data_IF_155112574538
#
_entry.id   IF_155112574538
#
_cell.length_a   1.000
_cell.length_b   1.000
_cell.length_c   1.000
_cell.angle_alpha   90.00
_cell.angle_beta   90.00
_cell.angle_gamma   90.00
#
_symmetry.space_group_name_H-M   'P 1'
#
loop_
_entity.id
_entity.type
_entity.pdbx_description
1 polymer ?
#
# COMPACT_ATOMS: atom_id res chain seq x y z
N UNK A 1 -1.87 20.81 -3.77
CA UNK A 1 -0.85 20.45 -4.29
C UNK A 1 -0.27 20.06 -5.59
N UNK A 2 0.86 20.51 -6.11
CA UNK A 2 0.64 20.51 -7.96
C UNK A 2 2.58 20.09 -8.25
N UNK A 3 2.93 19.00 -8.80
CA UNK A 3 3.93 18.35 -9.20
C UNK A 3 4.96 18.91 -8.28
N UNK A 4 4.17 18.71 -6.65
CA UNK A 4 5.51 18.71 -5.43
C UNK A 4 6.00 17.39 -5.08
N UNK A 5 7.65 17.00 -4.34
CA UNK A 5 8.02 16.64 -3.84
C UNK A 5 8.32 16.51 -2.01
N UNK A 6 8.10 15.25 -1.56
CA UNK A 6 7.95 15.49 -0.32
C UNK A 6 8.46 14.12 -0.06
N UNK A 7 9.74 14.47 1.20
CA UNK A 7 10.05 13.49 1.87
C UNK A 7 9.01 12.80 2.94
N UNK A 8 8.68 13.33 3.80
CA UNK A 8 7.60 12.74 4.38
C UNK A 8 6.85 14.23 4.57
N UNK A 9 5.67 13.57 4.64
CA UNK A 9 4.16 14.09 5.14
C UNK A 9 3.05 13.03 5.78
N UNK A 10 2.84 14.17 6.16
CA UNK A 10 2.00 13.70 7.26
C UNK A 10 0.66 14.62 8.24
N UNK A 11 -0.72 14.17 7.77
CA UNK A 11 -1.80 14.43 8.54
C UNK A 11 -2.39 14.03 9.78
N UNK A 12 -3.25 14.72 10.45
CA UNK A 12 -3.65 14.05 11.46
C UNK A 12 -4.22 12.65 11.32
N UNK A 13 -4.53 11.47 11.83
CA UNK A 13 -4.98 10.21 11.53
C UNK A 13 -6.45 10.29 11.82
N UNK A 14 -6.64 11.18 12.29
CA UNK A 14 -8.49 11.45 12.95
C UNK A 14 -8.63 12.92 12.04
N UNK A 15 -7.99 13.31 11.41
CA UNK A 15 -8.60 14.93 10.95
C UNK A 15 -9.38 14.38 9.94
N UNK A 16 -10.91 14.90 9.64
CA UNK A 16 -11.83 14.99 9.12
C UNK A 16 -12.25 16.74 8.11
N UNK A 17 -11.44 17.51 8.72
CA UNK A 17 -12.15 18.89 8.41
C UNK A 17 -11.02 19.47 7.36
N UNK A 18 -9.97 19.23 7.36
CA UNK A 18 -8.80 19.43 6.34
C UNK A 18 -8.74 18.40 5.27
N UNK A 19 -9.23 18.94 3.82
CA UNK A 19 -8.49 17.56 3.31
C UNK A 19 -7.52 18.42 2.11
N UNK A 20 -6.76 17.05 1.55
CA UNK A 20 -5.07 17.58 0.96
C UNK A 20 -5.81 16.57 -0.44
N UNK A 21 -5.20 17.54 -1.53
CA UNK A 21 -5.37 17.12 -2.71
C UNK A 21 -4.15 17.08 -3.38
N UNK A 22 -3.38 16.13 -3.89
CA UNK A 22 -1.92 16.35 -4.25
C UNK A 22 -2.00 15.55 -5.94
N UNK A 23 -1.59 16.40 -6.83
CA UNK A 23 -1.74 15.66 -8.20
C UNK A 23 0.27 15.88 -8.77
N UNK A 24 0.15 14.29 -9.12
CA UNK A 24 1.89 14.74 -9.90
C UNK A 24 2.91 14.86 -8.96
N UNK A 25 2.57 14.60 -7.73
CA UNK A 25 3.37 15.07 -6.26
C UNK A 25 4.08 13.52 -6.57
N UNK A 26 5.10 13.58 -5.51
CA UNK A 26 6.29 12.35 -5.23
C UNK A 26 6.59 12.57 -3.97
N UNK A 27 6.05 11.47 -3.02
CA UNK A 27 6.37 11.28 -1.54
C UNK A 27 7.58 10.33 -1.54
N UNK A 28 8.02 10.42 -0.64
CA UNK A 28 9.25 8.79 0.35
C UNK A 28 8.33 8.29 0.68
N UNK A 29 7.28 9.21 2.12
CA UNK A 29 6.54 7.98 2.54
C UNK A 29 5.62 9.53 2.76
N UNK A 30 3.91 8.84 3.37
CA UNK A 30 2.96 9.62 3.25
C UNK A 30 2.17 8.75 4.60
N UNK A 31 1.64 9.42 5.64
CA UNK A 31 0.90 9.08 6.79
C UNK A 31 -0.42 9.82 7.04
N UNK A 32 -1.76 9.18 7.55
CA UNK A 32 -2.79 10.37 7.65
C UNK A 32 -4.10 9.82 6.81
N UNK A 33 -5.12 10.60 7.39
CA UNK A 33 -6.06 11.02 6.65
C UNK A 33 -6.50 11.82 6.42
N UNK A 34 -7.67 11.78 5.09
CA UNK A 34 -8.25 12.62 4.49
C UNK A 34 -7.84 13.44 3.20
N UNK A 35 -6.92 12.95 2.53
CA UNK A 35 -6.15 13.29 1.38
C UNK A 35 -6.36 12.54 -0.46
N UNK A 36 -6.49 13.10 -0.81
CA UNK A 36 -6.45 12.48 -2.24
C UNK A 36 -5.34 12.59 -3.27
N UNK A 37 -4.72 11.59 -4.09
CA UNK A 37 -3.58 11.34 -4.90
C UNK A 37 -4.46 10.85 -6.40
N UNK A 38 -3.87 12.03 -7.45
CA UNK A 38 -3.77 11.53 -8.98
C UNK A 38 -2.30 11.72 -9.42
N UNK A 39 -2.01 10.74 -10.11
CA UNK A 39 -0.74 10.75 -10.85
C UNK A 39 0.36 10.82 -9.85
N UNK A 40 0.26 10.50 -8.91
CA UNK A 40 1.61 10.26 -7.66
C UNK A 40 2.42 9.40 -7.42
N UNK A 41 3.57 9.36 -7.20
CA UNK A 41 4.62 8.64 -6.92
C UNK A 41 5.05 8.33 -5.48
N UNK A 42 4.85 7.05 -4.86
CA UNK A 42 5.63 6.78 -3.44
C UNK A 42 6.72 5.87 -4.04
N UNK A 43 7.48 6.27 -3.14
CA UNK A 43 9.14 5.44 -3.05
C UNK A 43 10.20 6.48 -2.73
N UNK A 44 11.18 5.62 -3.16
CA UNK A 44 12.68 6.01 -2.60
C UNK A 44 13.06 6.03 -0.91
N UNK A 45 12.54 5.52 -0.57
CA UNK A 45 12.66 5.06 1.48
C UNK A 45 12.91 3.75 1.73
N UNK A 46 13.35 3.59 2.65
CA UNK A 46 12.90 2.31 3.26
C UNK A 46 12.09 1.92 4.25
N UNK A 47 11.39 3.14 4.02
CA UNK A 47 9.61 2.94 5.19
C UNK A 47 8.38 2.62 3.83
N UNK A 48 7.74 2.37 4.55
CA UNK A 48 6.51 2.14 3.40
C UNK A 48 5.89 3.50 2.74
N UNK A 49 6.03 2.94 1.64
CA UNK A 49 5.26 4.17 0.92
C UNK A 49 3.88 4.91 1.49
N UNK A 50 2.67 4.55 1.66
CA UNK A 50 1.60 5.11 1.86
C UNK A 50 1.08 4.09 3.47
N UNK A 51 0.79 5.11 4.29
CA UNK A 51 0.37 4.72 5.93
C UNK A 51 -1.12 5.35 5.73
N UNK A 52 -2.37 4.67 4.80
CA UNK A 52 -4.05 5.37 5.13
C UNK A 52 -4.41 5.31 6.24
N UNK A 53 -5.09 5.95 6.78
CA UNK A 53 -6.57 6.12 7.99
C UNK A 53 -7.87 6.06 7.33
N UNK A 54 -7.86 7.64 7.26
CA UNK A 54 -9.65 7.59 6.86
C UNK A 54 -9.63 8.30 5.62
N UNK A 55 -10.95 8.27 5.14
CA UNK A 55 -11.39 9.00 3.37
C UNK A 55 -9.41 9.00 2.65
N UNK A 56 -8.86 8.00 2.13
CA UNK A 56 -7.91 8.30 1.12
C UNK A 56 -8.61 7.86 -0.16
N UNK A 57 -7.72 8.12 -1.17
CA UNK A 57 -8.44 7.55 -2.43
C UNK A 57 -7.11 8.30 -3.33
N UNK A 58 -6.61 7.25 -3.86
CA UNK A 58 -5.57 6.86 -4.70
C UNK A 58 -5.63 6.65 -5.96
N UNK A 59 -5.19 7.51 -7.20
CA UNK A 59 -5.62 7.11 -8.40
C UNK A 59 -4.47 7.26 -9.53
N UNK A 60 -4.67 6.15 -10.42
CA UNK A 60 -3.85 5.95 -11.17
C UNK A 60 -2.19 6.65 -10.93
N UNK A 61 -1.70 5.87 -9.72
CA UNK A 61 -0.21 6.49 -8.70
C UNK A 61 0.32 5.18 -8.97
N UNK A 62 1.79 5.69 -8.68
CA UNK A 62 2.66 4.47 -8.49
C UNK A 62 3.45 4.74 -7.16
N UNK A 63 3.62 2.48 -6.86
CA UNK A 63 4.43 2.65 -5.51
C UNK A 63 5.37 2.03 -6.39
N UNK A 64 7.01 2.17 -5.75
CA UNK A 64 7.72 2.17 -6.25
C UNK A 64 9.24 2.17 -5.44
N UNK A 65 10.25 1.89 -5.56
CA UNK A 65 11.67 1.58 -4.92
C UNK A 65 11.63 1.95 -3.30
N UNK A 66 10.73 1.18 -2.77
CA UNK A 66 10.49 0.49 -1.64
C UNK A 66 11.66 -0.62 -1.15
N UNK A 67 12.25 0.07 0.13
CA UNK A 67 13.35 -1.09 0.21
C UNK A 67 14.53 -1.14 -0.31
N UNK A 68 14.46 -0.22 -1.56
CA UNK A 68 15.69 0.48 -2.74
C UNK A 68 16.72 0.79 -1.99
N UNK A 69 16.72 1.61 -0.80
CA UNK A 69 17.70 2.45 -0.07
C UNK A 69 18.34 1.15 1.04
N UNK A 70 19.93 1.69 1.29
CA UNK A 70 20.39 0.25 2.38
C UNK A 70 19.97 1.42 3.99
N UNK A 71 19.58 0.61 4.59
CA UNK A 71 19.44 0.79 6.17
C UNK A 71 19.96 0.29 7.01
N UNK A 72 20.49 0.87 7.87
CA UNK A 72 21.25 0.35 9.40
C UNK A 72 20.04 -0.53 10.47
N UNK A 73 18.53 -0.22 10.56
CA UNK A 73 17.38 -0.32 10.81
C UNK A 73 16.89 -1.71 10.47
N UNK A 74 16.23 -2.31 11.39
CA UNK A 74 15.61 -3.94 11.07
C UNK A 74 13.78 -3.44 10.98
N UNK A 75 13.79 -2.69 9.60
CA UNK A 75 12.40 -2.26 9.26
C UNK A 75 11.81 -2.92 8.46
N UNK A 76 10.39 -3.37 7.39
CA UNK A 76 10.15 -3.60 6.52
C UNK A 76 9.28 -2.38 5.68
N UNK A 77 9.37 -2.53 4.16
CA UNK A 77 9.08 -1.86 3.80
C UNK A 77 7.49 -2.28 3.32
N UNK A 78 6.20 -1.41 3.10
CA UNK A 78 5.44 -2.27 2.05
C UNK A 78 4.89 -1.06 1.31
N UNK A 79 4.42 -1.48 0.30
CA UNK A 79 3.68 -0.24 -0.79
C UNK A 79 2.74 0.61 -0.02
N UNK A 80 1.98 -0.01 0.68
CA UNK A 80 1.26 0.93 1.61
C UNK A 80 0.85 -0.34 2.76
N UNK A 81 0.38 0.08 3.74
CA UNK A 81 0.78 -0.50 5.45
C UNK A 81 -0.93 -0.16 5.98
N UNK A 82 -1.73 -0.96 6.21
CA UNK A 82 -2.78 -0.73 6.66
C UNK A 82 -3.37 -1.53 7.90
N UNK A 83 -3.06 -0.38 9.22
CA UNK A 83 -2.92 -1.19 10.38
C UNK A 83 -3.84 -0.45 11.34
N UNK A 84 -4.90 0.47 11.04
CA UNK A 84 -5.17 1.41 12.35
C UNK A 84 -4.33 2.05 12.98
N UNK A 85 -4.68 2.76 14.38
CA UNK A 85 -4.04 3.40 15.32
C UNK A 85 -4.90 3.59 16.62
N UNK A 86 -4.30 3.27 17.20
CA UNK A 86 -5.20 3.57 19.05
C UNK A 86 -6.65 4.01 18.52
N UNK A 87 -7.41 3.23 18.61
CA UNK A 87 -8.95 3.06 18.24
C UNK A 87 -9.36 3.66 17.21
N UNK A 88 -8.48 4.38 16.24
CA UNK A 88 -8.85 5.06 14.75
C UNK A 88 -8.67 4.09 13.50
N UNK A 89 -10.23 3.63 13.24
CA UNK A 89 -10.84 2.28 12.60
C UNK A 89 -9.91 2.76 10.87
N UNK A 90 -8.78 1.95 10.43
CA UNK A 90 -8.71 2.67 8.98
C UNK A 90 -10.06 2.27 7.86
N UNK A 91 -10.58 3.49 7.68
CA UNK A 91 -11.67 3.37 6.76
C UNK A 91 -11.79 4.23 5.32
N UNK A 92 -13.08 4.07 4.32
CA UNK A 92 -12.95 4.68 3.10
C UNK A 92 -12.02 4.81 2.49
N UNK A 93 -11.43 3.80 2.29
CA UNK A 93 -10.19 3.94 1.53
C UNK A 93 -10.17 2.99 -0.21
N UNK A 94 -9.62 3.78 -1.00
CA UNK A 94 -9.65 3.57 -2.31
C UNK A 94 -8.27 3.57 -3.05
N UNK A 95 -8.21 2.20 -3.47
CA UNK A 95 -6.99 2.65 -4.83
C UNK A 95 -7.39 1.82 -5.70
N UNK A 96 -7.30 2.96 -6.86
CA UNK A 96 -7.94 2.72 -8.37
C UNK A 96 -6.89 2.98 -9.52
N UNK A 97 -6.81 2.23 -10.47
CA UNK A 97 -5.40 1.93 -11.49
C UNK A 97 -4.64 2.49 -10.49
N UNK A 98 -3.53 1.83 -9.88
CA UNK A 98 -2.55 1.86 -9.15
C UNK A 98 -1.66 0.63 -9.20
N UNK A 99 -0.15 1.31 -9.62
CA UNK A 99 0.89 0.15 -9.74
C UNK A 99 1.54 -0.13 -8.64
N UNK A 100 2.08 -1.60 -8.25
CA UNK A 100 3.19 -1.52 -7.07
C UNK A 100 4.17 -2.22 -7.84
N UNK A 101 5.33 -2.15 -7.98
CA UNK A 101 6.96 -2.39 -8.28
C UNK A 101 7.75 -2.65 -6.94
N UNK A 102 7.38 -3.32 -6.26
CA UNK A 102 8.00 -3.90 -4.80
C UNK A 102 9.30 -4.39 -4.91
N UNK A 103 10.23 -4.41 -5.02
CA UNK A 103 11.68 -5.22 -4.77
C UNK A 103 11.57 -6.27 -3.71
N UNK A 104 12.10 -7.35 -4.42
CA UNK A 104 11.71 -8.76 -3.71
C UNK A 104 13.02 -8.63 -2.75
N UNK A 105 13.98 -8.19 -3.14
CA UNK A 105 15.38 -7.98 -1.95
C UNK A 105 15.83 -6.75 -1.67
N UNK A 106 16.29 -6.51 -0.45
CA UNK A 106 16.35 -5.33 -0.36
C UNK A 106 18.55 -5.48 -0.87
N UNK A 107 18.58 -3.99 -0.90
CA UNK A 107 20.02 -3.73 -0.94
C UNK A 107 20.79 -4.63 0.44
N UNK A 108 22.23 -5.29 -0.36
CA UNK A 108 22.92 -6.05 0.20
C UNK A 108 23.47 -5.16 1.39
N UNK A 109 23.51 -5.82 2.86
CA UNK A 109 23.93 -5.20 3.36
C UNK A 109 22.93 -4.36 4.66
N UNK A 110 21.72 -4.20 3.64
CA UNK A 110 20.57 -3.37 4.49
C UNK A 110 20.01 -4.28 5.71
N UNK A 111 19.49 -3.85 6.63
CA UNK A 111 18.74 -4.43 7.86
C UNK A 111 17.16 -4.43 7.75
N UNK A 112 17.14 -3.52 7.06
CA UNK A 112 15.87 -3.39 6.09
C UNK A 112 15.18 -4.39 5.06
N UNK A 113 14.44 -4.74 5.32
CA UNK A 113 13.43 -5.89 4.98
C UNK A 113 12.57 -5.42 3.48
N UNK A 114 11.90 -5.84 2.63
CA UNK A 114 11.02 -5.79 1.76
C UNK A 114 10.10 -6.58 2.02
N UNK A 115 8.74 -6.53 2.12
CA UNK A 115 6.78 -6.98 2.74
C UNK A 115 6.09 -7.33 1.63
N UNK A 116 5.68 -5.88 1.50
CA UNK A 116 4.54 -6.38 0.49
C UNK A 116 4.29 -5.23 -0.36
N UNK A 117 3.35 -5.44 -1.07
CA UNK A 117 2.45 -4.57 -1.84
C UNK A 117 1.56 -3.83 -1.09
N UNK A 118 1.09 -4.70 -0.46
CA UNK A 118 -0.01 -4.42 0.25
C UNK A 118 -0.21 -5.10 1.70
N UNK A 119 0.08 -4.68 2.70
CA UNK A 119 -0.16 -4.58 3.64
C UNK A 119 -0.90 -4.38 4.57
N UNK A 120 -1.71 -5.16 4.96
CA UNK A 120 -3.65 -5.15 5.98
C UNK A 120 -3.56 -6.23 6.74
N UNK A 121 -2.84 -5.69 8.03
CA UNK A 121 -2.33 -6.42 8.97
C UNK A 121 -2.77 -5.59 10.29
N UNK A 122 -3.79 -6.24 10.81
CA UNK A 122 -4.29 -5.08 11.89
C UNK A 122 -3.73 -5.62 13.25
N UNK A 123 -3.22 -4.79 13.88
CA UNK A 123 -2.65 -4.70 15.16
C UNK A 123 -3.49 -3.74 16.03
N UNK A 124 -3.73 -2.90 15.54
CA UNK A 124 -4.47 -1.47 16.94
C UNK A 124 -5.72 -1.01 16.88
N UNK A 125 -6.59 -1.25 15.75
CA UNK A 125 -7.58 -0.77 15.22
C UNK A 125 -8.34 -1.81 14.48
N UNK A 126 -9.53 -1.80 13.74
CA UNK A 126 -10.15 -2.32 13.05
C UNK A 126 -9.59 -1.66 11.57
N UNK A 127 -10.38 -2.05 10.30
CA UNK A 127 -10.20 -2.10 9.12
C UNK A 127 -11.50 -2.05 8.56
N UNK A 128 -12.07 -1.23 7.43
CA UNK A 128 -13.66 -1.35 6.75
C UNK A 128 -13.61 -0.42 5.79
N UNK A 129 -14.66 -0.74 4.39
CA UNK A 129 -14.59 -0.11 3.24
C UNK A 129 -13.41 -0.01 3.06
N UNK A 130 -12.38 -0.89 2.36
CA UNK A 130 -11.35 -0.50 1.79
C UNK A 130 -11.09 -1.31 0.34
N UNK A 131 -10.84 -0.94 -0.58
CA UNK A 131 -11.01 -1.15 -1.92
C UNK A 131 -9.83 -1.09 -2.48
N UNK A 132 -9.75 -2.19 -3.40
CA UNK A 132 -8.66 -1.90 -4.57
C UNK A 132 -8.98 -2.32 -5.39
N UNK A 133 -9.06 -1.48 -7.22
CA UNK A 133 -9.63 -1.60 -8.39
C UNK A 133 -8.92 -1.65 -9.58
N UNK A 134 -8.63 -2.71 -10.12
CA UNK A 134 -7.74 -2.35 -11.47
C UNK A 134 -6.24 -2.01 -11.30
N UNK A 135 -5.62 -2.71 -10.19
CA UNK A 135 -4.52 -2.56 -9.68
C UNK A 135 -3.51 -3.28 -10.01
N UNK A 136 -2.07 -3.40 -10.18
CA UNK A 136 -0.84 -4.50 -10.42
C UNK A 136 -0.35 -4.07 -9.67
N UNK A 137 0.26 -4.94 -9.03
CA UNK A 137 0.92 -5.38 -7.91
C UNK A 137 2.27 -6.36 -8.28
N UNK A 138 3.09 -6.31 -8.06
CA UNK A 138 4.34 -7.14 -8.69
C UNK A 138 5.27 -7.00 -7.44
N UNK A 139 5.89 -8.08 -7.01
CA UNK A 139 6.60 -8.40 -6.17
C UNK A 139 6.06 -8.73 -4.76
N UNK A 140 7.17 -8.47 -3.78
CA UNK A 140 6.93 -8.70 -2.45
C UNK A 140 7.37 -9.71 -1.59
N UNK A 141 6.98 -10.20 -0.10
CA UNK A 141 7.37 -11.52 -0.15
C UNK A 141 6.21 -12.23 -0.13
N UNK A 142 5.25 -11.85 0.25
CA UNK A 142 3.41 -12.18 -0.58
C UNK A 142 3.22 -10.37 -0.86
N UNK A 143 2.80 -10.65 -1.71
CA UNK A 143 2.40 -9.31 -2.63
C UNK A 143 1.30 -9.02 -1.45
N UNK A 144 0.45 -9.37 -1.33
CA UNK A 144 -0.94 -9.26 -0.24
C UNK A 144 -1.18 -9.89 1.02
N UNK A 145 -1.08 -9.36 2.17
CA UNK A 145 -1.54 -9.53 3.44
C UNK A 145 -2.61 -8.92 3.49
N UNK A 146 -3.95 -10.07 3.53
CA UNK A 146 -5.17 -9.39 4.08
C UNK A 146 -5.47 -9.95 5.26
N UNK A 147 -5.52 -9.97 6.39
CA UNK A 147 -5.61 -10.85 8.16
C UNK A 147 -5.89 -10.11 8.91
N UNK A 148 -6.08 -10.26 9.75
CA UNK A 148 -6.20 -9.67 11.62
C UNK A 148 -5.08 -10.47 12.05
N UNK A 149 -4.60 -9.99 12.89
CA UNK A 149 -3.85 -10.76 14.49
C UNK A 149 -4.73 -11.10 15.11
N UNK A 150 -5.78 -10.02 15.68
CA UNK A 150 -6.68 -10.43 16.91
C UNK A 150 -8.05 -10.39 16.23
N UNK A 151 -8.75 -11.23 16.64
CA UNK A 151 -10.30 -11.24 16.48
C UNK A 151 -10.58 -9.90 17.23
N UNK A 152 -10.04 -9.12 18.05
CA UNK A 152 -10.46 -7.81 18.43
C UNK A 152 -10.55 -6.26 17.41
N UNK A 153 -9.96 -6.88 16.45
CA UNK A 153 -9.53 -6.01 15.39
C UNK A 153 -9.86 -6.23 13.74
N UNK A 154 -11.49 -6.49 13.67
CA UNK A 154 -12.09 -6.94 12.56
C UNK A 154 -11.60 -6.45 11.50
N UNK A 155 -11.66 -7.18 10.35
CA UNK A 155 -11.54 -6.36 8.71
C UNK A 155 -13.42 -6.84 8.77
N UNK A 156 -13.94 -5.49 7.58
CA UNK A 156 -14.78 -5.35 7.00
C UNK A 156 -15.18 -4.93 6.06
N UNK A 157 -15.84 -5.41 4.85
CA UNK A 157 -16.12 -5.22 3.75
C UNK A 157 -14.89 -4.33 2.74
N UNK A 158 -13.60 -5.73 2.78
CA UNK A 158 -12.96 -5.24 2.05
C UNK A 158 -12.44 -5.84 0.62
N UNK A 159 -12.35 -5.18 -0.57
CA UNK A 159 -12.36 -5.43 -1.58
C UNK A 159 -11.12 -5.70 -2.85
N UNK A 160 -11.17 -6.77 -3.38
CA UNK A 160 -10.08 -6.59 -4.66
C UNK A 160 -10.12 -6.78 -5.77
N UNK A 161 -10.56 -5.95 -6.39
CA UNK A 161 -11.35 -6.01 -7.94
C UNK A 161 -10.43 -5.82 -9.45
N UNK A 162 -10.43 -6.57 -9.89
CA UNK A 162 -9.12 -6.66 -11.56
C UNK A 162 -7.63 -6.79 -10.95
N UNK A 163 -7.78 -7.17 -10.25
CA UNK A 163 -6.07 -7.53 -9.71
C UNK A 163 -5.17 -8.23 -10.42
N UNK A 164 -4.34 -7.84 -10.80
CA UNK A 164 -3.20 -8.44 -11.63
C UNK A 164 -1.99 -8.48 -10.81
N UNK A 165 -1.51 -9.54 -10.27
CA UNK A 165 -0.62 -9.97 -9.45
C UNK A 165 0.52 -11.02 -10.35
N UNK A 166 1.84 -10.08 -10.00
CA UNK A 166 2.65 -10.53 -10.69
C UNK A 166 4.11 -10.27 -10.45
N UNK A 167 5.20 -10.37 -10.98
CA UNK A 167 7.01 -10.05 -10.70
C UNK A 167 7.40 -11.42 -9.39
N UNK A 168 8.37 -11.28 -9.09
CA UNK A 168 9.32 -12.28 -8.28
C UNK A 168 8.52 -12.22 -6.86
N UNK A 169 8.26 -13.21 -6.06
CA UNK A 169 7.98 -13.13 -4.59
C UNK A 169 8.68 -14.14 -3.76
N UNK A 170 9.05 -13.60 -2.69
CA UNK A 170 9.39 -14.72 -1.92
C UNK A 170 8.42 -16.09 -1.27
N UNK A 171 7.42 -15.76 -0.78
CA UNK A 171 6.38 -16.74 -0.68
C UNK A 171 5.25 -17.14 -1.41
N UNK A 172 4.97 -16.17 -2.34
CA UNK A 172 3.48 -16.48 -2.97
C UNK A 172 2.65 -14.66 -3.55
N UNK A 173 1.66 -15.07 -3.85
CA UNK A 173 0.37 -14.00 -4.27
C UNK A 173 0.06 -13.71 -3.05
N UNK A 174 -0.81 -14.31 -2.35
CA UNK A 174 -1.16 -13.89 -1.12
C UNK A 174 -1.06 -14.96 0.49
N UNK A 175 -1.12 -13.59 1.36
CA UNK A 175 -0.81 -14.98 2.37
C UNK A 175 -2.02 -15.84 2.51
N UNK A 176 -1.96 -17.56 3.51
CA UNK A 176 -2.52 -18.03 3.76
C UNK A 176 -3.90 -17.99 4.55
N UNK A 177 -3.82 -17.00 5.37
CA UNK A 177 -4.72 -16.40 6.34
C UNK A 177 -5.95 -15.47 6.33
N UNK A 178 -5.92 -15.42 4.95
CA UNK A 178 -6.96 -14.04 4.63
C UNK A 178 -8.61 -14.20 5.39
N UNK A 179 -9.21 -12.94 5.58
CA UNK A 179 -9.42 -12.96 6.40
C UNK A 179 -11.28 -13.12 5.86
N UNK A 180 -12.22 -13.77 6.19
CA UNK A 180 -13.50 -14.44 5.05
C UNK A 180 -14.25 -12.49 5.07
N UNK A 181 -13.72 -11.55 5.26
CA UNK A 181 -14.28 -10.17 5.19
C UNK A 181 -13.63 -9.83 3.69
N UNK A 182 -12.86 -10.74 3.42
CA UNK A 182 -12.20 -10.35 1.79
C UNK A 182 -12.24 -10.70 1.06
N UNK A 183 -12.60 -10.17 -0.33
CA UNK A 183 -13.45 -10.65 -1.22
C UNK A 183 -12.17 -10.55 -2.69
N UNK A 184 -12.53 -11.29 -3.62
CA UNK A 184 -11.59 -10.99 -4.56
C UNK A 184 -12.21 -11.21 -5.80
N UNK A 185 -12.44 -10.24 -6.84
CA UNK A 185 -12.71 -10.48 -7.97
C UNK A 185 -12.25 -10.26 -9.41
N UNK A 186 -12.25 -10.93 -10.23
CA UNK A 186 -10.93 -11.00 -11.36
C UNK A 186 -9.86 -10.98 -10.90
N UNK A 187 -9.35 -11.37 -9.87
CA UNK A 187 -8.07 -11.57 -9.26
C UNK A 187 -7.32 -12.42 -9.87
N UNK A 188 -5.71 -12.44 -10.78
CA UNK A 188 -5.07 -13.05 -11.66
C UNK A 188 -4.06 -13.21 -11.51
N UNK A 189 -3.37 -13.78 -11.57
CA UNK A 189 -1.75 -14.01 -11.08
C UNK A 189 -1.22 -14.30 -12.72
N UNK A 190 0.38 -13.67 -12.81
CA UNK A 190 0.81 -13.38 -13.89
C UNK A 190 2.18 -13.87 -13.68
N UNK A 191 2.54 -14.74 -14.88
CA UNK A 191 4.20 -15.20 -14.62
C UNK A 191 4.77 -13.79 -14.90
N UNK A 192 4.99 -12.61 -15.85
CA UNK A 192 5.02 -12.07 -16.48
C UNK A 192 5.41 -10.29 -15.83
N UNK A 193 5.88 -9.79 -15.92
CA UNK A 193 6.61 -8.49 -15.19
C UNK A 193 5.30 -7.69 -16.48
N UNK A 194 4.64 -7.53 -16.20
CA UNK A 194 3.63 -6.49 -16.96
C UNK A 194 4.29 -5.32 -17.03
N UNK A 195 5.13 -4.68 -18.11
CA UNK A 195 6.03 -3.68 -18.53
C UNK A 195 4.80 -2.99 -19.64
N UNK A 196 3.64 -2.41 -18.51
CA UNK A 196 2.40 -1.16 -19.53
C UNK A 196 2.94 0.02 -18.39
N UNK A 197 2.91 1.06 -19.90
CA UNK A 197 3.21 2.28 -18.83
C UNK A 197 2.24 2.64 -18.25
N UNK A 198 2.12 2.50 -17.29
CA UNK A 198 1.22 3.03 -16.57
C UNK A 198 1.49 4.87 -16.07
N UNK A 199 3.12 4.90 -16.14
CA UNK A 199 3.64 6.23 -15.50
C UNK A 199 4.45 6.97 -17.03
N UNK A 200 3.67 7.72 -17.80
CA UNK A 200 4.31 8.80 -18.37
C UNK A 200 4.41 10.27 -17.70
N UNK A 201 5.81 10.39 -17.17
CA UNK A 201 5.89 11.61 -16.94
C UNK A 201 5.14 12.53 -17.44
#
# INVERSE_FOLDING_TARGET
FINCKFSYFATDRACTNVSYEFQKCTFKNFGGSNASFDRCKFGGSYNDGLNPFQKINVKNSFFCDLGSVKSDKVIHSDGTQIYGWKGITAKDILYKNCRFEIPQIAPKGSKAGVNACIMLQLEYSGAESIKFEDCILNGGGYSIYAHSISKKYPLKNIEFKNIQVGGAKTYGSIYPDVSSAVTFENAKETSTLYVGSVWKE
#
